data_IF_242317464809
#
_entry.id   IF_242317464809
#
_cell.length_a   1.000
_cell.length_b   1.000
_cell.length_c   1.000
_cell.angle_alpha   90.00
_cell.angle_beta   90.00
_cell.angle_gamma   90.00
#
_symmetry.space_group_name_H-M   'P 1'
#
loop_
_entity.id
_entity.type
_entity.pdbx_description
1 polymer ?
#
# COMPACT_ATOMS: atom_id res chain seq x y z
N UNK A 1 24.06 18.41 -29.58
CA UNK A 1 23.31 17.62 -29.98
C UNK A 1 22.67 16.56 -28.47
N UNK A 2 21.50 16.52 -28.44
CA UNK A 2 20.90 15.85 -26.86
C UNK A 2 21.74 14.71 -27.10
N UNK A 3 22.64 13.56 -25.68
CA UNK A 3 22.61 12.92 -25.38
C UNK A 3 20.93 11.82 -25.77
N UNK A 4 21.61 10.07 -26.47
CA UNK A 4 21.11 9.44 -26.64
C UNK A 4 21.13 8.86 -25.14
N UNK A 5 19.96 9.11 -24.72
CA UNK A 5 19.82 8.51 -23.41
C UNK A 5 19.54 6.88 -23.50
N UNK A 6 20.98 6.19 -23.57
CA UNK A 6 20.35 4.52 -23.27
C UNK A 6 19.25 3.92 -22.51
N UNK A 7 19.45 4.68 -21.24
CA UNK A 7 18.27 4.47 -20.05
C UNK A 7 17.39 5.47 -19.71
N UNK A 8 15.96 5.37 -18.98
CA UNK A 8 15.22 6.25 -18.38
C UNK A 8 16.10 6.90 -17.13
N UNK A 9 15.65 7.90 -16.80
CA UNK A 9 16.01 9.05 -15.70
C UNK A 9 14.95 7.83 -14.40
N UNK A 10 15.60 8.07 -13.09
CA UNK A 10 14.40 7.40 -11.78
C UNK A 10 13.17 8.62 -12.00
N UNK A 11 12.32 7.48 -11.64
CA UNK A 11 10.62 8.28 -11.59
C UNK A 11 10.82 9.14 -10.51
N UNK A 12 10.26 10.29 -10.46
CA UNK A 12 10.26 11.56 -9.95
C UNK A 12 8.91 11.75 -9.66
N UNK A 13 8.64 12.30 -7.91
CA UNK A 13 7.52 12.80 -7.84
C UNK A 13 6.81 11.80 -7.93
N UNK A 14 6.98 10.70 -6.90
CA UNK A 14 6.39 9.60 -7.06
C UNK A 14 5.41 9.71 -5.69
N UNK A 15 4.15 9.07 -5.79
CA UNK A 15 3.26 9.16 -4.69
C UNK A 15 2.35 7.90 -4.69
N UNK A 16 1.65 7.68 -3.82
CA UNK A 16 0.57 6.57 -3.47
C UNK A 16 -0.32 6.90 -2.07
N UNK A 17 -1.42 5.86 -2.17
CA UNK A 17 -2.45 6.04 -1.19
C UNK A 17 -2.96 4.40 -1.35
N UNK A 18 -3.58 4.56 -0.17
CA UNK A 18 -4.29 2.83 0.28
C UNK A 18 -5.80 3.62 -0.01
N UNK A 19 -6.26 3.16 -0.90
CA UNK A 19 -7.87 3.49 -1.47
C UNK A 19 -8.49 2.47 0.17
N UNK A 20 -9.52 3.13 0.55
CA UNK A 20 -10.93 2.65 1.03
C UNK A 20 -11.13 1.23 1.30
N UNK A 21 -11.17 0.59 0.03
CA UNK A 21 -11.15 -0.77 -0.46
C UNK A 21 -9.97 -1.49 -0.34
N UNK A 22 -9.08 -1.31 0.40
CA UNK A 22 -7.53 -1.81 0.84
C UNK A 22 -6.94 -2.11 -0.53
N UNK A 23 -7.07 -1.41 -1.51
CA UNK A 23 -6.09 -1.07 -2.61
C UNK A 23 -5.10 -0.22 -2.50
N UNK A 24 -3.97 -0.38 -3.30
CA UNK A 24 -3.48 0.53 -3.57
C UNK A 24 -3.00 1.26 -4.64
N UNK A 25 -2.83 2.34 -4.78
CA UNK A 25 -2.26 3.32 -6.29
C UNK A 25 -1.30 4.04 -5.91
N UNK A 26 -0.56 4.24 -7.12
CA UNK A 26 0.55 4.70 -7.28
C UNK A 26 0.80 5.68 -8.72
N UNK A 27 1.39 7.13 -8.27
CA UNK A 27 1.68 7.55 -9.43
C UNK A 27 2.95 8.21 -8.98
N UNK A 28 3.54 9.09 -10.83
CA UNK A 28 4.61 9.13 -10.89
C UNK A 28 4.63 10.36 -11.70
N UNK A 29 5.49 11.15 -12.44
CA UNK A 29 5.64 12.27 -13.28
C UNK A 29 6.07 11.27 -14.52
N UNK A 30 5.91 11.46 -16.01
CA UNK A 30 6.32 10.98 -16.99
C UNK A 30 7.60 11.06 -17.31
N UNK A 31 8.06 9.83 -17.41
CA UNK A 31 9.75 9.76 -17.52
C UNK A 31 10.33 10.11 -19.24
N UNK A 32 10.81 10.46 -19.55
CA UNK A 32 11.24 10.85 -21.16
C UNK A 32 11.81 9.74 -21.25
N UNK A 33 11.81 9.48 -22.70
CA UNK A 33 12.34 7.40 -23.34
C UNK A 33 11.64 6.16 -22.19
N UNK A 34 10.90 6.77 -21.42
CA UNK A 34 9.62 5.00 -20.52
C UNK A 34 8.91 4.64 -21.54
N UNK A 35 8.82 3.51 -21.27
CA UNK A 35 8.05 2.93 -22.45
C UNK A 35 7.10 2.00 -21.19
N UNK A 36 7.86 1.14 -19.92
CA UNK A 36 7.21 0.82 -19.01
C UNK A 36 8.06 1.19 -17.67
N UNK A 37 7.06 0.29 -16.69
CA UNK A 37 7.66 0.72 -14.97
C UNK A 37 7.33 -0.45 -14.38
N UNK A 38 8.08 -1.03 -13.71
CA UNK A 38 8.15 -1.99 -12.75
C UNK A 38 8.06 -1.27 -11.32
N UNK A 39 7.29 -2.10 -10.22
CA UNK A 39 7.41 -1.37 -9.40
C UNK A 39 7.67 -2.49 -8.36
N UNK A 40 8.39 -2.05 -7.26
CA UNK A 40 8.84 -2.82 -6.26
C UNK A 40 8.06 -2.70 -4.98
N UNK A 41 7.68 -4.12 -4.05
CA UNK A 41 7.28 -3.71 -2.60
C UNK A 41 7.69 -5.13 -2.18
N UNK A 42 7.63 -4.73 -0.66
CA UNK A 42 7.86 -6.21 0.05
C UNK A 42 6.68 -6.21 0.98
N UNK A 43 6.79 -7.01 2.45
CA UNK A 43 5.79 -7.46 3.25
C UNK A 43 5.67 -5.88 4.05
N UNK A 44 4.73 -6.24 5.07
CA UNK A 44 4.83 -5.15 5.87
C UNK A 44 6.21 -4.81 6.77
N UNK A 45 6.47 -3.76 6.76
CA UNK A 45 7.79 -2.67 7.06
C UNK A 45 8.80 -3.27 6.75
N UNK A 46 9.03 -3.85 5.71
CA UNK A 46 10.14 -4.01 4.64
C UNK A 46 10.46 -2.70 4.11
N UNK A 47 11.64 -1.96 4.64
CA UNK A 47 12.05 -0.93 3.95
C UNK A 47 13.40 -0.95 3.42
N UNK A 48 14.30 -2.00 2.92
CA UNK A 48 15.09 -2.70 2.40
C UNK A 48 14.56 -2.65 0.83
N UNK A 49 14.91 -2.02 -0.01
CA UNK A 49 14.72 -2.53 -1.62
C UNK A 49 14.94 -3.48 -2.23
N UNK A 50 16.44 -4.42 -1.63
CA UNK A 50 16.72 -5.22 -2.03
C UNK A 50 15.91 -6.85 -1.66
N UNK A 51 14.92 -6.60 -0.51
CA UNK A 51 14.04 -7.58 0.32
C UNK A 51 13.03 -7.43 -0.88
N UNK A 52 12.56 -6.60 -1.58
CA UNK A 52 11.27 -5.93 -1.85
C UNK A 52 11.20 -7.34 -3.06
N UNK A 53 10.63 -8.64 -2.79
CA UNK A 53 10.19 -9.30 -3.42
C UNK A 53 9.29 -9.47 -4.34
N UNK A 54 8.09 -8.64 -4.13
CA UNK A 54 6.92 -8.82 -4.97
C UNK A 54 6.89 -7.37 -6.29
N UNK A 55 6.24 -7.91 -7.20
CA UNK A 55 6.55 -6.85 -8.71
C UNK A 55 5.26 -6.77 -8.93
N UNK A 56 4.90 -5.26 -9.71
CA UNK A 56 4.21 -4.52 -10.48
C UNK A 56 4.39 -4.15 -11.68
N UNK A 57 3.40 -4.05 -12.57
CA UNK A 57 4.37 -3.64 -14.08
C UNK A 57 2.96 -2.91 -14.73
N UNK A 58 3.32 -1.70 -15.14
CA UNK A 58 2.22 -0.52 -16.19
C UNK A 58 2.84 -0.31 -17.60
N UNK A 59 2.25 0.62 -18.09
CA UNK A 59 2.92 0.96 -19.56
C UNK A 59 2.62 2.02 -19.07
N UNK A 60 1.69 2.83 -18.58
CA UNK A 60 1.57 4.30 -17.75
C UNK A 60 2.21 4.53 -16.71
N UNK A 61 2.13 5.91 -16.34
CA UNK A 61 2.75 6.85 -15.25
C UNK A 61 2.29 6.49 -13.92
N UNK A 62 0.94 5.21 -13.54
CA UNK A 62 0.73 4.93 -12.84
C UNK A 62 -0.09 3.48 -12.53
N UNK A 63 0.30 2.81 -11.43
CA UNK A 63 -0.51 1.57 -10.89
C UNK A 63 -1.14 1.18 -9.76
N UNK A 64 -2.24 0.14 -9.81
CA UNK A 64 -2.65 0.10 -8.45
C UNK A 64 -2.36 -1.28 -8.67
N UNK A 65 -2.41 -1.60 -6.98
CA UNK A 65 -2.66 -2.93 -6.54
C UNK A 65 -3.48 -3.75 -6.04
N UNK A 66 -4.18 -4.70 -6.69
CA UNK A 66 -5.47 -5.02 -5.78
C UNK A 66 -5.29 -5.44 -4.51
N UNK A 67 -6.53 -5.08 -3.79
CA UNK A 67 -6.45 -5.32 -2.47
C UNK A 67 -6.11 -6.82 -1.79
N UNK A 68 -6.58 -7.85 -2.93
CA UNK A 68 -6.32 -9.26 -2.48
C UNK A 68 -4.98 -9.72 -2.48
N UNK A 69 -3.82 -8.69 -3.14
CA UNK A 69 -2.58 -8.92 -3.62
C UNK A 69 -1.72 -7.81 -2.68
N UNK A 70 -2.30 -7.05 -1.77
CA UNK A 70 -1.41 -6.33 -0.67
C UNK A 70 -1.54 -7.22 0.22
N UNK A 71 -0.07 -7.21 1.03
CA UNK A 71 0.63 -8.21 1.96
C UNK A 71 -0.47 -7.67 3.32
N UNK A 72 -0.51 -8.68 4.16
CA UNK A 72 -0.98 -8.31 5.22
C UNK A 72 -0.60 -7.58 5.91
N UNK A 73 -1.48 -6.00 6.27
CA UNK A 73 -0.61 -4.93 7.12
C UNK A 73 -1.57 -5.22 8.00
N UNK A 74 -0.90 -4.09 9.73
CA UNK A 74 -1.93 -4.42 10.61
C UNK A 74 -2.00 -2.31 10.67
N UNK A 75 -2.78 -2.33 11.69
CA UNK A 75 -2.26 -0.47 11.83
C UNK A 75 -1.03 -0.05 12.35
N UNK A 76 -0.58 1.02 12.02
CA UNK A 76 0.81 1.15 11.69
C UNK A 76 1.59 0.69 10.91
N UNK A 77 1.56 -0.25 10.40
CA UNK A 77 2.27 -0.90 9.36
C UNK A 77 2.32 0.27 7.86
N UNK A 78 3.79 0.24 7.56
CA UNK A 78 4.46 0.80 6.88
C UNK A 78 4.16 -0.19 5.21
N UNK A 79 4.13 0.38 4.10
CA UNK A 79 4.43 -0.33 2.80
C UNK A 79 5.33 0.44 2.28
N UNK A 80 6.07 -0.08 1.83
CA UNK A 80 7.20 0.58 1.06
C UNK A 80 7.33 0.87 -0.58
N UNK A 81 7.12 1.16 -1.01
CA UNK A 81 7.26 1.12 -2.83
C UNK A 81 8.08 2.15 -3.29
N UNK A 82 8.72 0.82 -4.98
CA UNK A 82 9.83 1.47 -5.40
C UNK A 82 9.38 1.83 -6.86
N UNK A 83 9.62 2.80 -7.60
CA UNK A 83 9.21 2.28 -9.23
C UNK A 83 10.92 2.52 -9.93
N UNK A 84 10.74 1.81 -10.69
CA UNK A 84 11.87 1.94 -11.77
C UNK A 84 11.34 1.47 -13.32
N UNK A 85 11.88 2.85 -14.17
CA UNK A 85 11.69 2.85 -15.74
C UNK A 85 12.11 2.09 -16.41
N UNK A 86 11.49 1.78 -17.82
CA UNK A 86 12.16 1.09 -18.38
C UNK A 86 12.00 1.29 -20.08
N UNK A 87 13.02 1.93 -20.75
CA UNK A 87 13.11 2.10 -22.64
C UNK A 87 12.67 1.07 -22.80
N UNK A 88 11.77 -0.57 -22.57
CA UNK A 88 11.57 -1.78 -23.46
C UNK A 88 10.44 -1.90 -22.70
N UNK A 89 9.49 -2.34 -23.28
CA UNK A 89 8.20 -3.39 -23.00
C UNK A 89 8.24 -4.50 -21.98
N UNK A 90 7.81 -5.39 -21.20
CA UNK A 90 8.13 -6.11 -20.43
C UNK A 90 7.98 -7.88 -21.68
N UNK A 91 8.41 -8.43 -21.38
CA UNK A 91 7.64 -10.29 -22.14
C UNK A 91 7.45 -10.55 -21.15
N UNK A 92 5.97 -11.46 -21.40
CA UNK A 92 5.08 -12.21 -20.60
C UNK A 92 3.71 -12.48 -21.15
N UNK A 93 3.38 -13.52 -20.60
CA UNK A 93 1.81 -13.73 -20.52
C UNK A 93 0.61 -13.02 -19.75
N UNK A 94 1.31 -12.67 -18.08
CA UNK A 94 0.68 -11.68 -17.44
C UNK A 94 1.74 -10.57 -16.85
N UNK A 95 1.22 -9.61 -16.29
CA UNK A 95 1.68 -8.47 -15.65
C UNK A 95 2.95 -9.23 -14.88
N UNK A 96 3.08 -9.72 -14.14
CA UNK A 96 3.57 -10.16 -13.27
C UNK A 96 5.06 -10.99 -13.75
N UNK A 97 5.13 -11.69 -15.07
CA UNK A 97 6.17 -11.80 -16.02
C UNK A 97 6.81 -11.08 -16.73
N UNK A 98 6.06 -10.02 -17.73
CA UNK A 98 6.53 -8.69 -17.65
C UNK A 98 7.61 -7.96 -16.83
N UNK A 99 7.06 -8.09 -15.68
CA UNK A 99 8.18 -7.43 -14.58
C UNK A 99 9.05 -8.08 -14.59
N UNK A 100 9.53 -9.32 -14.15
CA UNK A 100 9.89 -10.68 -13.86
C UNK A 100 11.07 -10.26 -14.96
N UNK A 101 10.40 -10.45 -16.18
CA UNK A 101 11.60 -9.94 -17.77
C UNK A 101 12.48 -8.77 -17.25
N UNK A 102 11.61 -7.63 -17.54
CA UNK A 102 11.90 -6.55 -17.29
C UNK A 102 13.67 -6.44 -16.22
N UNK A 103 13.02 -6.95 -15.04
CA UNK A 103 14.09 -6.88 -13.99
C UNK A 103 15.37 -7.66 -14.18
N UNK A 104 15.03 -8.69 -14.77
CA UNK A 104 16.15 -9.94 -15.17
C UNK A 104 16.90 -9.74 -16.63
N UNK A 105 16.52 -9.24 -17.71
CA UNK A 105 17.09 -8.90 -18.85
C UNK A 105 17.21 -7.81 -19.22
N UNK A 106 16.36 -6.56 -19.17
CA UNK A 106 16.87 -4.94 -18.91
C UNK A 106 17.36 -4.45 -18.13
N UNK A 107 17.95 -3.27 -18.84
CA UNK A 107 18.56 -2.12 -17.75
C UNK A 107 17.58 -0.92 -17.54
N UNK A 108 17.08 -1.59 -16.17
CA UNK A 108 16.36 -0.24 -15.96
C UNK A 108 16.91 0.99 -15.73
N UNK A 109 15.97 2.51 -15.29
CA UNK A 109 16.20 3.56 -13.92
C UNK A 109 17.44 3.01 -13.15
N UNK A 110 17.70 4.33 -12.41
CA UNK A 110 17.94 3.55 -10.62
C UNK A 110 16.73 4.33 -10.19
N UNK A 111 16.29 3.27 -8.94
CA UNK A 111 15.35 3.57 -8.29
C UNK A 111 14.49 5.08 -7.96
N UNK A 112 12.80 5.02 -7.66
CA UNK A 112 12.65 6.08 -6.77
C UNK A 112 13.24 6.14 -5.94
N UNK A 113 12.67 7.43 -5.13
CA UNK A 113 12.64 7.89 -4.06
C UNK A 113 10.92 6.50 -3.08
N UNK A 114 11.41 6.63 -2.21
CA UNK A 114 10.70 5.08 -1.75
C UNK A 114 9.24 5.96 -1.66
N UNK A 115 7.77 5.56 -2.19
CA UNK A 115 6.64 5.85 -1.44
C UNK A 115 6.45 5.16 0.02
N UNK A 116 6.09 5.78 1.48
CA UNK A 116 5.91 5.34 1.86
C UNK A 116 4.31 5.40 2.23
N UNK A 117 3.81 4.21 2.55
CA UNK A 117 2.34 4.33 3.13
C UNK A 117 1.94 3.91 4.41
N UNK A 118 1.92 4.62 5.57
CA UNK A 118 1.28 4.19 6.69
C UNK A 118 -0.30 3.42 6.54
N UNK A 119 -0.35 2.65 6.96
CA UNK A 119 -1.64 2.03 7.35
C UNK A 119 -2.34 3.11 8.81
N UNK A 120 -3.69 3.75 8.28
CA UNK A 120 -4.13 4.70 9.34
C UNK A 120 -3.98 3.62 10.54
N UNK A 121 -4.15 4.56 11.80
CA UNK A 121 -4.41 3.38 12.90
C UNK A 121 -5.69 3.24 12.66
N UNK A 122 -6.17 1.79 13.56
CA UNK A 122 -7.38 1.46 13.02
C UNK A 122 -8.65 2.30 13.87
N UNK A 123 -9.26 3.09 12.86
CA UNK A 123 -10.42 4.05 13.60
C UNK A 123 -11.27 3.19 13.82
N UNK A 124 -11.14 2.75 15.36
CA UNK A 124 -11.98 2.06 16.14
C UNK A 124 -13.38 3.14 15.88
N UNK A 125 -13.86 2.40 14.96
CA UNK A 125 -15.61 2.94 14.70
C UNK A 125 -15.96 3.05 16.17
N UNK A 126 -16.44 4.49 16.97
CA UNK A 126 -17.19 3.92 18.15
C UNK A 126 -18.34 3.92 18.00
N UNK A 127 -18.50 2.51 18.72
CA UNK A 127 -19.74 1.98 18.78
C UNK A 127 -21.23 2.72 19.03
N UNK A 128 -21.64 2.57 18.36
CA UNK A 128 -23.21 3.23 18.29
C UNK A 128 -24.60 2.97 18.42
N UNK A 129 -25.79 2.87 18.56
CA UNK A 129 -27.22 2.90 19.00
C UNK A 129 -26.73 1.28 17.63
N UNK A 130 -26.42 1.46 16.02
CA UNK A 130 -26.47 0.48 15.43
C UNK A 130 -25.55 -0.87 15.57
N UNK A 131 -24.68 -0.82 16.27
CA UNK A 131 -23.92 -1.34 16.48
C UNK A 131 -23.98 -2.57 17.62
N UNK A 132 -23.63 -3.67 17.24
CA UNK A 132 -23.78 -5.14 17.92
C UNK A 132 -23.09 -5.38 19.48
N UNK A 133 -24.18 -6.00 20.29
CA UNK A 133 -23.14 -6.10 21.74
C UNK A 133 -22.42 -6.66 21.71
N UNK A 134 -21.31 -7.40 20.73
CA UNK A 134 -19.92 -8.11 20.74
C UNK A 134 -19.21 -6.83 20.11
N UNK A 135 -19.44 -5.83 18.94
CA UNK A 135 -19.21 -4.78 18.62
C UNK A 135 -18.26 -3.97 20.20
N UNK A 136 -19.34 -3.60 20.77
CA UNK A 136 -19.19 -2.78 21.54
C UNK A 136 -18.66 -2.86 22.86
N UNK A 137 -18.41 -4.60 23.19
CA UNK A 137 -17.87 -4.91 24.59
C UNK A 137 -15.95 -5.23 23.80
N UNK A 138 -15.99 -5.84 22.61
CA UNK A 138 -14.66 -5.88 21.70
C UNK A 138 -13.94 -4.46 21.96
N UNK A 139 -14.98 -3.35 21.68
CA UNK A 139 -14.21 -1.56 21.70
C UNK A 139 -13.85 -1.73 23.04
N UNK A 140 -14.67 -1.72 24.47
CA UNK A 140 -14.62 -1.72 25.52
C UNK A 140 -13.36 -2.22 25.89
N UNK A 141 -13.19 -3.85 25.21
CA UNK A 141 -11.95 -4.34 25.57
C UNK A 141 -10.71 -3.86 25.24
N UNK A 142 -10.63 -3.27 24.64
CA UNK A 142 -9.34 -2.88 23.61
C UNK A 142 -9.00 -1.13 24.78
N UNK A 143 -9.83 -0.61 24.86
CA UNK A 143 -10.14 0.72 25.85
C UNK A 143 -9.78 0.13 27.19
N UNK A 144 -9.43 -1.07 27.48
CA UNK A 144 -9.36 -1.70 28.61
C UNK A 144 -10.42 -0.81 29.82
N UNK A 145 -11.64 -0.57 29.66
CA UNK A 145 -12.53 -0.32 30.09
C UNK A 145 -13.74 -1.60 30.37
N UNK A 146 -13.25 -1.80 31.74
CA UNK A 146 -14.16 -2.66 32.42
C UNK A 146 -15.49 -2.57 32.22
N UNK A 147 -16.34 -3.63 32.07
CA UNK A 147 -18.04 -3.36 32.01
C UNK A 147 -18.64 -4.97 32.71
N UNK A 148 -20.12 -4.51 33.26
CA UNK A 148 -20.41 -5.99 34.07
C UNK A 148 -21.09 -7.11 32.90
N UNK A 149 -20.53 -7.74 33.20
CA UNK A 149 -21.06 -9.40 32.32
C UNK A 149 -22.44 -9.73 31.90
N UNK A 150 -23.39 -8.77 32.78
CA UNK A 150 -24.69 -9.06 32.89
C UNK A 150 -25.18 -7.58 31.75
N UNK A 151 -24.44 -6.78 31.68
CA UNK A 151 -24.74 -5.11 31.18
C UNK A 151 -25.48 -5.80 29.75
N UNK A 152 -25.96 -4.57 29.54
CA UNK A 152 -27.28 -4.54 28.18
C UNK A 152 -26.58 -3.42 27.34
N UNK A 153 -26.86 -3.94 26.27
CA UNK A 153 -26.32 -3.00 24.93
C UNK A 153 -26.36 -1.43 25.13
N UNK A 154 -27.28 -0.98 25.48
CA UNK A 154 -27.78 0.59 26.35
C UNK A 154 -26.83 0.87 27.21
N UNK A 155 -26.57 0.02 28.08
CA UNK A 155 -25.42 0.12 29.53
C UNK A 155 -23.96 0.31 28.59
N UNK A 156 -23.25 -0.49 27.87
CA UNK A 156 -22.55 -0.55 27.61
C UNK A 156 -21.86 0.38 26.20
N UNK A 157 -22.97 1.06 25.66
CA UNK A 157 -23.21 2.68 24.97
C UNK A 157 -22.72 3.51 25.81
N UNK A 158 -23.26 3.56 27.32
CA UNK A 158 -22.93 4.91 27.77
C UNK A 158 -21.26 4.80 28.56
N UNK A 159 -20.65 4.08 28.27
CA UNK A 159 -19.38 3.53 29.20
C UNK A 159 -18.30 3.77 28.03
N UNK A 160 -18.92 4.03 26.72
CA UNK A 160 -18.25 4.59 25.45
C UNK A 160 -18.21 6.35 25.46
N UNK A 161 -18.96 6.53 25.78
CA UNK A 161 -18.92 7.99 26.47
C UNK A 161 -18.97 9.30 27.54
N UNK A 162 -18.49 8.21 28.30
CA UNK A 162 -18.68 8.63 29.98
C UNK A 162 -16.88 8.85 30.52
N UNK A 163 -16.44 9.74 29.80
CA UNK A 163 -15.54 10.64 30.53
C UNK A 163 -15.86 12.11 30.21
N UNK A 164 -16.27 12.81 30.91
CA UNK A 164 -16.28 13.81 31.63
C UNK A 164 -14.51 14.34 32.32
#
# INVERSE_FOLDING_TARGET
MAQQLINPKAPQNVSGVINGDGSVSVNWDSVPGAKASVIHYGEANESDPHNATFMGYTESTSWTLASGDVPTLQPEDKLYLYVQSFNEVGTGANDIEKAQYLNTNALGSEWSEPVILTVAPATRSIPNESSTVAEIKTYLDSQSIAYPSTAKKDELLTLIGGTE
#
